data_IF_438594055746
#
_entry.id   IF_438594055746
#
_cell.length_a   1.000
_cell.length_b   1.000
_cell.length_c   1.000
_cell.angle_alpha   90.00
_cell.angle_beta   90.00
_cell.angle_gamma   90.00
#
_symmetry.space_group_name_H-M   'P 1'
#
loop_
_entity.id
_entity.type
_entity.pdbx_description
1 polymer ?
#
# COMPACT_ATOMS: atom_id res chain seq x y z
N UNK A 1 -24.36 -15.93 -10.95
CA UNK A 1 -23.82 -15.96 -10.09
C UNK A 1 -23.25 -14.35 -10.27
N UNK A 2 -22.87 -13.64 -11.34
CA UNK A 2 -22.66 -11.98 -11.35
C UNK A 2 -23.42 -11.14 -10.66
N UNK A 3 -24.59 -11.01 -10.55
CA UNK A 3 -26.15 -10.34 -10.00
C UNK A 3 -25.83 -10.20 -8.92
N UNK A 4 -25.54 -11.81 -8.43
CA UNK A 4 -25.45 -12.06 -6.76
C UNK A 4 -24.24 -11.34 -6.07
N UNK A 5 -23.62 -11.72 -6.67
CA UNK A 5 -21.46 -10.91 -6.34
C UNK A 5 -21.47 -8.94 -6.22
N UNK A 6 -22.67 -8.75 -7.28
CA UNK A 6 -23.03 -7.35 -7.30
C UNK A 6 -23.55 -6.93 -6.18
N UNK A 7 -24.69 -7.42 -5.59
CA UNK A 7 -25.47 -7.27 -4.96
C UNK A 7 -25.02 -7.61 -3.50
N UNK A 8 -23.76 -8.44 -2.93
CA UNK A 8 -22.97 -8.76 -1.79
C UNK A 8 -22.33 -7.34 -1.78
N UNK A 9 -21.38 -6.92 -2.69
CA UNK A 9 -20.39 -6.12 -2.71
C UNK A 9 -20.85 -4.52 -2.45
N UNK A 10 -22.40 -4.57 -2.77
CA UNK A 10 -23.25 -2.95 -2.76
C UNK A 10 -23.34 -2.91 -0.93
N UNK A 11 -24.29 -4.49 -0.75
CA UNK A 11 -24.56 -4.40 1.06
C UNK A 11 -23.28 -4.17 1.51
N UNK A 12 -22.30 -5.06 1.32
CA UNK A 12 -20.60 -4.37 2.45
C UNK A 12 -20.47 -3.14 2.42
N UNK A 13 -20.52 -2.52 1.30
CA UNK A 13 -20.50 -0.86 0.90
C UNK A 13 -21.58 0.23 1.88
N UNK A 14 -22.56 -0.37 2.31
CA UNK A 14 -23.77 0.19 2.21
C UNK A 14 -23.85 0.16 4.22
N UNK A 15 -23.63 -1.03 4.55
CA UNK A 15 -23.49 -0.99 5.86
C UNK A 15 -22.57 -0.05 6.48
N UNK A 16 -21.53 0.83 6.14
CA UNK A 16 -20.57 1.75 6.52
C UNK A 16 -20.56 3.25 6.18
N UNK A 17 -21.45 4.05 6.20
CA UNK A 17 -21.83 5.05 5.38
C UNK A 17 -22.37 5.42 6.70
N UNK A 18 -21.66 6.00 8.13
CA UNK A 18 -22.50 6.88 9.28
C UNK A 18 -21.08 7.39 10.20
N UNK A 19 -20.51 8.58 9.77
CA UNK A 19 -20.00 9.41 10.50
C UNK A 19 -18.83 9.63 10.32
N UNK A 20 -18.58 11.02 9.19
CA UNK A 20 -17.34 11.54 9.57
C UNK A 20 -17.42 13.39 9.05
N UNK A 21 -17.60 13.70 10.52
CA UNK A 21 -17.32 15.26 10.33
C UNK A 21 -16.29 15.43 11.43
N UNK A 22 -14.86 15.75 11.30
CA UNK A 22 -14.04 16.47 12.01
C UNK A 22 -12.65 16.61 11.40
N UNK A 23 -12.28 18.02 11.43
CA UNK A 23 -11.63 18.65 10.46
C UNK A 23 -9.85 18.06 11.14
N UNK A 24 -8.76 17.76 10.23
CA UNK A 24 -7.71 17.65 10.90
C UNK A 24 -6.62 18.50 9.80
N UNK A 25 -5.78 18.71 11.17
CA UNK A 25 -4.50 19.51 10.51
C UNK A 25 -3.63 18.40 9.50
N UNK A 26 -2.88 19.10 8.57
CA UNK A 26 -2.17 18.59 7.39
C UNK A 26 -0.57 18.76 8.14
N UNK A 27 -0.24 17.47 8.00
CA UNK A 27 1.31 17.65 7.64
C UNK A 27 2.24 17.85 6.66
N UNK A 28 2.64 18.63 6.35
CA UNK A 28 3.24 19.34 5.06
C UNK A 28 4.24 18.82 4.98
N UNK A 29 4.30 17.66 4.26
CA UNK A 29 5.42 16.73 3.18
C UNK A 29 5.81 17.41 2.31
N UNK A 30 7.27 17.88 2.47
CA UNK A 30 8.28 18.57 1.86
C UNK A 30 8.67 17.55 0.56
N UNK A 31 7.82 17.95 -0.61
CA UNK A 31 7.95 17.43 -1.62
C UNK A 31 6.81 17.95 -2.64
N UNK A 32 6.81 18.22 -3.56
CA UNK A 32 5.68 19.01 -4.35
C UNK A 32 4.39 17.68 -4.89
N UNK A 33 3.60 17.77 -4.26
CA UNK A 33 2.42 16.75 -4.44
C UNK A 33 2.06 17.52 -5.89
N UNK A 34 2.34 15.94 -6.81
CA UNK A 34 1.57 16.23 -8.39
C UNK A 34 -0.07 15.94 -8.27
N UNK A 35 -0.75 17.03 -8.83
CA UNK A 35 -1.77 17.45 -8.82
C UNK A 35 -2.59 15.85 -9.33
N UNK A 36 -3.38 15.06 -8.38
CA UNK A 36 -3.86 13.85 -9.19
C UNK A 36 -4.58 13.93 -10.25
N UNK A 37 -5.41 15.44 -10.57
CA UNK A 37 -5.52 15.30 -12.14
C UNK A 37 -4.30 15.15 -12.88
N UNK A 38 -3.34 14.95 -12.89
CA UNK A 38 -2.06 14.58 -13.46
C UNK A 38 -1.60 12.89 -13.46
N UNK A 39 -2.54 12.37 -12.47
CA UNK A 39 -2.56 10.67 -13.04
C UNK A 39 -3.89 10.12 -13.91
N UNK A 40 -2.39 9.30 -14.43
CA UNK A 40 -3.31 8.29 -15.32
C UNK A 40 -3.42 7.23 -15.09
N UNK A 41 -4.89 6.71 -15.32
CA UNK A 41 -5.05 5.42 -15.41
C UNK A 41 -4.96 4.33 -16.54
N UNK A 42 -4.51 3.75 -16.58
CA UNK A 42 -4.21 2.31 -17.75
C UNK A 42 -5.01 1.13 -17.07
N UNK A 43 -6.18 0.57 -18.19
CA UNK A 43 -6.85 -0.42 -17.59
C UNK A 43 -7.85 -0.27 -17.06
N UNK A 44 -8.94 -1.25 -16.64
CA UNK A 44 -10.47 -0.71 -16.52
C UNK A 44 -10.85 -2.26 -15.79
N UNK A 45 -11.06 -2.11 -14.74
CA UNK A 45 -11.54 -3.45 -13.97
C UNK A 45 -12.92 -3.83 -14.64
N UNK A 46 -13.80 -2.86 -14.88
CA UNK A 46 -15.09 -3.61 -15.33
C UNK A 46 -15.03 -3.93 -16.59
N UNK A 47 -14.14 -3.38 -17.45
CA UNK A 47 -13.73 -4.04 -18.75
C UNK A 47 -13.40 -5.53 -19.09
N UNK A 48 -12.66 -5.80 -17.62
CA UNK A 48 -11.95 -7.02 -17.53
C UNK A 48 -10.19 -6.94 -17.88
N UNK A 49 -10.14 -5.78 -17.44
CA UNK A 49 -8.89 -5.60 -17.86
C UNK A 49 -8.01 -6.22 -16.34
N UNK A 50 -7.00 -7.46 -16.40
CA UNK A 50 -6.14 -7.90 -15.10
C UNK A 50 -5.45 -6.85 -14.14
N UNK A 51 -5.09 -5.84 -15.31
CA UNK A 51 -3.53 -5.05 -14.69
C UNK A 51 -4.53 -3.60 -14.38
N UNK A 52 -4.61 -2.83 -13.37
CA UNK A 52 -4.92 -1.18 -13.28
C UNK A 52 -4.02 -1.07 -12.77
N UNK A 53 -3.22 0.36 -13.63
CA UNK A 53 -2.32 0.72 -13.58
C UNK A 53 -1.88 2.33 -13.07
N UNK A 54 -1.88 2.93 -11.87
CA UNK A 54 -1.93 4.53 -11.84
C UNK A 54 -0.46 4.65 -12.22
N UNK A 55 0.28 6.21 -12.83
CA UNK A 55 1.00 6.35 -13.02
C UNK A 55 0.72 7.87 -13.21
N UNK A 56 1.87 8.82 -12.48
CA UNK A 56 2.00 10.21 -13.16
C UNK A 56 1.96 10.51 -14.25
N UNK A 57 1.42 11.15 -14.94
CA UNK A 57 1.44 11.97 -16.31
C UNK A 57 2.58 12.61 -17.39
N UNK A 58 3.18 12.93 -15.82
CA UNK A 58 4.70 13.54 -16.19
C UNK A 58 5.67 12.07 -16.40
N UNK A 59 5.37 10.96 -16.68
CA UNK A 59 5.72 9.78 -16.89
C UNK A 59 6.40 9.46 -18.23
N UNK A 60 5.18 9.87 -19.03
CA UNK A 60 5.14 9.87 -20.81
C UNK A 60 6.39 10.61 -21.50
N UNK A 61 6.48 11.83 -20.61
CA UNK A 61 7.54 12.77 -21.63
C UNK A 61 8.72 13.08 -20.70
N UNK A 62 9.18 12.60 -19.47
CA UNK A 62 10.07 12.18 -18.73
C UNK A 62 10.74 11.37 -19.12
N UNK A 63 12.35 10.81 -18.75
CA UNK A 63 13.55 10.66 -19.20
C UNK A 63 13.96 9.36 -17.55
N UNK A 64 13.04 10.01 -16.66
CA UNK A 64 13.18 9.63 -15.33
C UNK A 64 12.51 7.94 -15.23
N UNK A 65 13.50 6.84 -14.48
CA UNK A 65 12.69 5.79 -14.05
C UNK A 65 11.75 5.96 -12.63
N UNK A 66 11.09 5.35 -12.70
CA UNK A 66 9.83 5.31 -11.29
C UNK A 66 10.03 3.72 -11.07
N UNK A 67 9.72 4.52 -9.18
CA UNK A 67 10.17 3.44 -8.30
C UNK A 67 7.92 2.77 -8.54
N UNK A 68 7.93 1.92 -8.08
CA UNK A 68 7.30 0.59 -8.44
C UNK A 68 6.36 0.37 -7.05
N UNK A 69 5.06 0.39 -6.97
CA UNK A 69 4.31 -0.21 -6.18
C UNK A 69 3.61 -1.01 -6.66
N UNK A 70 3.72 -2.57 -6.04
CA UNK A 70 2.56 -3.56 -6.25
C UNK A 70 1.85 -3.56 -5.53
N UNK A 71 0.22 -4.10 -5.48
CA UNK A 71 -0.75 -3.74 -4.77
C UNK A 71 -1.86 -4.51 -4.97
N UNK A 72 -1.62 -5.31 -3.69
CA UNK A 72 -3.12 -6.37 -3.22
C UNK A 72 -4.05 -5.56 -2.27
N UNK A 73 -5.29 -6.49 -3.37
CA UNK A 73 -6.86 -6.01 -2.98
C UNK A 73 -6.92 -6.65 -1.89
N UNK A 74 -8.08 -6.21 -0.43
CA UNK A 74 -8.94 -7.19 0.62
C UNK A 74 -9.80 -7.96 -0.24
N UNK A 75 -10.08 -9.03 0.69
CA UNK A 75 -11.01 -10.51 0.12
C UNK A 75 -12.15 -9.46 -0.50
N UNK A 76 -12.37 -10.10 -1.73
CA UNK A 76 -13.87 -9.55 -2.05
C UNK A 76 -13.67 -8.11 -2.63
N UNK A 77 -12.75 -7.82 -2.99
CA UNK A 77 -12.80 -6.34 -2.84
C UNK A 77 -11.99 -5.87 -4.11
N UNK A 78 -12.42 -5.26 -5.49
CA UNK A 78 -11.96 -5.09 -6.59
C UNK A 78 -11.34 -3.72 -6.41
N UNK A 79 -10.21 -3.39 -7.04
CA UNK A 79 -9.01 -2.31 -7.08
C UNK A 79 -9.85 -0.85 -7.51
N UNK A 80 -11.05 -1.13 -7.92
CA UNK A 80 -11.85 0.40 -7.70
C UNK A 80 -12.27 1.25 -6.29
N UNK A 81 -12.71 0.27 -5.68
CA UNK A 81 -12.30 0.57 -3.94
C UNK A 81 -11.80 1.41 -3.36
N UNK A 82 -10.15 0.87 -4.31
CA UNK A 82 -8.67 1.69 -3.28
C UNK A 82 -9.02 3.18 -4.69
N UNK A 83 -9.32 3.39 -5.48
CA UNK A 83 -9.05 4.40 -6.57
C UNK A 83 -8.47 5.65 -5.98
N UNK A 84 -8.71 6.43 -5.02
CA UNK A 84 -8.41 7.14 -4.32
C UNK A 84 -6.82 6.69 -3.73
N UNK A 85 -6.84 6.09 -3.05
CA UNK A 85 -5.54 5.50 -2.26
C UNK A 85 -4.43 5.59 -3.72
N UNK A 86 -4.90 4.33 -4.53
CA UNK A 86 -3.88 4.03 -5.58
C UNK A 86 -3.79 5.28 -6.04
N UNK A 87 -4.62 6.51 -6.46
CA UNK A 87 -4.33 7.83 -7.41
C UNK A 87 -3.16 8.85 -6.21
N UNK A 88 -3.53 8.45 -5.39
CA UNK A 88 -2.76 8.95 -4.12
C UNK A 88 -1.07 8.94 -3.92
N UNK A 89 -1.18 7.47 -4.45
CA UNK A 89 0.42 7.04 -4.11
C UNK A 89 0.75 7.50 -5.79
N UNK A 90 0.44 7.54 -6.88
CA UNK A 90 0.73 8.08 -8.08
C UNK A 90 1.07 9.29 -8.09
N UNK A 91 0.62 10.33 -7.62
CA UNK A 91 0.39 11.87 -7.25
C UNK A 91 1.89 11.63 -6.59
N UNK A 92 2.38 11.14 -5.48
CA UNK A 92 3.81 11.25 -5.13
C UNK A 92 4.22 10.65 -5.52
N UNK A 93 4.36 10.15 -7.59
CA UNK A 93 5.66 9.87 -7.75
C UNK A 93 5.68 8.41 -8.17
N UNK A 94 4.73 7.32 -7.83
CA UNK A 94 5.16 5.85 -7.70
C UNK A 94 4.22 5.75 -9.13
N UNK A 95 4.78 4.71 -9.64
CA UNK A 95 3.98 3.31 -11.10
C UNK A 95 3.65 2.51 -10.08
N UNK A 96 1.82 2.42 -9.95
CA UNK A 96 1.32 1.91 -8.52
C UNK A 96 0.44 0.81 -10.02
N UNK A 97 0.50 -0.96 -9.37
CA UNK A 97 -0.39 -1.65 -10.19
C UNK A 97 -0.65 -2.53 -9.30
N UNK A 98 -1.97 -2.37 -9.94
CA UNK A 98 -3.12 -3.21 -9.17
C UNK A 98 -3.46 -4.66 -9.65
N UNK A 99 -3.90 -5.46 -9.45
CA UNK A 99 -4.19 -6.67 -9.95
C UNK A 99 -5.73 -6.74 -9.48
N UNK A 100 -7.12 -7.23 -10.79
CA UNK A 100 -8.15 -7.64 -10.59
C UNK A 100 -8.25 -8.32 -9.74
N UNK A 101 -7.48 -9.31 -9.30
CA UNK A 101 -7.72 -10.41 -8.18
C UNK A 101 -8.20 -10.31 -6.82
N UNK A 102 -9.21 -10.69 -6.57
CA UNK A 102 -10.29 -10.09 -5.21
C UNK A 102 -10.00 -11.72 -4.53
N UNK A 103 -9.10 -11.98 -4.26
CA UNK A 103 -8.40 -12.99 -3.49
C UNK A 103 -7.05 -13.61 -3.21
N UNK A 104 -6.17 -12.50 -3.46
CA UNK A 104 -4.48 -12.36 -3.29
C UNK A 104 -4.64 -12.41 -1.88
N UNK A 105 -4.18 -13.85 -1.67
CA UNK A 105 -3.44 -13.90 0.07
C UNK A 105 -2.10 -14.60 0.09
N UNK A 106 -1.11 -15.71 -0.92
CA UNK A 106 0.13 -15.73 -0.66
C UNK A 106 0.73 -15.07 -1.47
N UNK A 107 0.87 -14.51 -1.85
CA UNK A 107 1.33 -13.43 -2.60
C UNK A 107 2.32 -13.33 -3.70
N UNK A 108 1.87 -14.16 -4.75
CA UNK A 108 1.83 -14.38 -5.93
C UNK A 108 1.24 -13.86 -6.81
N UNK A 109 0.10 -12.96 -6.70
CA UNK A 109 -0.62 -11.73 -7.71
C UNK A 109 0.51 -10.96 -7.68
N UNK A 110 1.23 -10.30 -6.22
CA UNK A 110 1.86 -9.40 -5.96
C UNK A 110 3.34 -9.44 -7.18
N UNK A 111 3.54 -10.76 -7.07
CA UNK A 111 4.87 -11.10 -7.67
C UNK A 111 4.56 -10.90 -9.41
N UNK A 112 3.53 -11.55 -9.17
CA UNK A 112 2.86 -11.30 -10.94
C UNK A 112 2.54 -10.34 -11.55
N UNK A 113 2.27 -9.34 -10.61
CA UNK A 113 2.14 -7.52 -11.11
C UNK A 113 3.94 -7.03 -11.15
N UNK A 114 4.88 -7.79 -10.70
CA UNK A 114 6.09 -7.44 -10.75
C UNK A 114 6.56 -8.20 -12.12
N UNK A 115 6.72 -9.18 -12.52
CA UNK A 115 6.79 -9.46 -13.95
C UNK A 115 5.84 -8.74 -15.01
N UNK A 116 4.58 -8.58 -14.76
CA UNK A 116 3.72 -7.88 -15.84
C UNK A 116 4.40 -6.21 -15.66
N UNK A 117 4.69 -6.01 -14.86
CA UNK A 117 5.69 -4.32 -15.07
C UNK A 117 6.68 -4.53 -15.67
N UNK A 118 7.82 -4.97 -15.52
CA UNK A 118 9.05 -5.35 -16.00
C UNK A 118 9.07 -5.66 -17.10
N UNK A 119 8.00 -6.49 -18.16
CA UNK A 119 7.75 -6.77 -19.34
C UNK A 119 7.34 -5.16 -20.21
N UNK A 120 6.33 -4.93 -19.51
CA UNK A 120 5.84 -3.57 -19.82
C UNK A 120 7.09 -2.49 -20.22
N UNK A 121 8.15 -2.70 -18.86
CA UNK A 121 9.22 -1.62 -19.51
C UNK A 121 10.39 -2.37 -20.35
N UNK A 122 10.42 -3.40 -21.29
CA UNK A 122 11.19 -3.61 -22.12
C UNK A 122 9.95 -3.86 -23.37
N UNK A 123 9.12 -3.77 -23.45
CA UNK A 123 8.32 -3.31 -24.62
C UNK A 123 8.57 -2.06 -25.20
N UNK A 124 8.72 -1.95 -26.40
CA UNK A 124 9.08 -0.81 -27.16
C UNK A 124 7.54 0.05 -27.52
N UNK A 125 6.68 -0.88 -27.84
CA UNK A 125 5.49 -0.16 -27.45
C UNK A 125 4.79 0.46 -26.44
N UNK A 126 4.88 -0.36 -25.57
CA UNK A 126 4.57 0.61 -23.89
C UNK A 126 4.94 2.22 -23.56
N UNK A 127 4.29 2.48 -22.52
CA UNK A 127 4.26 3.62 -22.20
C UNK A 127 5.57 3.85 -21.14
N UNK A 128 5.27 2.65 -20.53
CA UNK A 128 6.48 2.41 -19.78
C UNK A 128 7.77 2.08 -20.30
N UNK A 129 8.29 1.97 -21.42
CA UNK A 129 9.64 1.26 -22.02
C UNK A 129 10.97 2.04 -21.35
N UNK A 130 11.66 1.70 -20.63
CA UNK A 130 13.07 2.05 -20.32
C UNK A 130 12.71 3.21 -19.07
N UNK A 131 11.00 3.05 -18.71
CA UNK A 131 10.52 3.95 -17.16
C UNK A 131 10.80 3.55 -15.96
N UNK A 132 10.80 2.17 -15.83
CA UNK A 132 10.70 1.79 -14.40
C UNK A 132 11.70 1.48 -13.95
N UNK A 133 11.98 1.84 -12.70
CA UNK A 133 13.33 1.28 -11.63
C UNK A 133 13.06 -0.16 -11.44
N UNK A 134 13.84 -1.52 -11.85
CA UNK A 134 13.67 -2.35 -10.84
C UNK A 134 14.33 -2.88 -9.92
N UNK A 135 15.04 -1.68 -9.71
CA UNK A 135 15.65 -1.71 -8.21
C UNK A 135 14.84 -1.35 -6.82
N UNK A 136 13.93 -0.77 -7.30
CA UNK A 136 12.67 0.24 -6.34
C UNK A 136 11.51 0.02 -6.48
N UNK A 137 11.67 -1.38 -5.82
CA UNK A 137 10.17 -2.11 -5.80
C UNK A 137 9.73 -2.30 -4.57
N UNK A 138 8.13 -2.12 -4.29
CA UNK A 138 7.49 -2.25 -2.81
C UNK A 138 6.56 -3.04 -2.94
N UNK A 139 5.54 -3.63 -2.43
CA UNK A 139 4.65 -4.17 -1.85
C UNK A 139 3.93 -3.59 -1.34
N UNK A 140 2.80 -3.36 -1.85
CA UNK A 140 1.71 -2.40 -0.49
C UNK A 140 0.30 -3.60 -0.32
N UNK A 141 -0.45 -2.99 0.38
CA UNK A 141 -1.80 -4.24 0.38
C UNK A 141 -2.60 -3.76 1.55
N UNK A 142 -4.26 -4.26 1.33
CA UNK A 142 -5.07 -4.03 2.54
C UNK A 142 -5.58 -5.43 2.80
N UNK A 143 -5.74 -5.81 4.16
CA UNK A 143 -6.44 -6.70 4.35
C UNK A 143 -5.84 -7.93 4.14
N UNK A 144 -6.64 -8.69 3.46
CA UNK A 144 -5.62 -10.29 3.05
C UNK A 144 -4.94 -9.91 1.91
N UNK A 145 -4.83 -8.88 1.35
CA UNK A 145 -3.67 -7.99 0.57
C UNK A 145 -2.75 -7.55 1.21
N UNK A 146 -2.50 -7.07 2.50
CA UNK A 146 -1.88 -7.13 3.63
C UNK A 146 -1.12 -8.18 3.72
N UNK A 147 -1.60 -9.00 3.98
CA UNK A 147 -0.79 -10.73 4.07
C UNK A 147 -0.19 -10.97 2.94
N UNK A 148 -1.30 -10.98 1.72
CA UNK A 148 -0.17 -11.02 0.71
C UNK A 148 0.78 -10.63 0.23
N UNK A 149 0.85 -9.07 1.07
CA UNK A 149 2.32 -8.47 0.66
C UNK A 149 3.37 -8.85 1.79
N UNK A 150 2.69 -9.31 2.93
CA UNK A 150 3.39 -10.10 3.33
C UNK A 150 4.68 -11.22 3.54
N UNK A 151 3.92 -11.87 1.92
CA UNK A 151 4.18 -13.31 1.53
C UNK A 151 5.01 -13.20 0.72
N UNK A 152 4.50 -11.87 -0.15
CA UNK A 152 5.00 -11.45 -1.51
C UNK A 152 6.42 -11.01 -1.01
N UNK A 153 6.62 -9.89 -0.06
CA UNK A 153 8.29 -9.68 0.61
C UNK A 153 8.83 -10.81 1.15
N UNK A 154 8.45 -11.48 1.55
CA UNK A 154 9.36 -12.73 1.98
C UNK A 154 9.76 -13.87 1.20
N UNK A 155 9.52 -13.82 0.15
CA UNK A 155 9.71 -15.02 -1.11
C UNK A 155 10.22 -14.25 -2.14
N UNK A 156 10.04 -12.55 -2.77
CA UNK A 156 10.58 -12.09 -3.97
C UNK A 156 11.08 -11.03 -2.92
N UNK A 157 12.84 -11.13 -3.54
CA UNK A 157 13.96 -10.66 -3.17
C UNK A 157 13.97 -8.83 -4.01
N UNK A 158 13.28 -9.06 -5.05
CA UNK A 158 12.85 -7.39 -5.93
C UNK A 158 11.97 -6.65 -5.18
N UNK A 159 11.21 -7.10 -3.75
CA UNK A 159 10.62 -6.30 -3.48
C UNK A 159 11.48 -5.87 -2.15
N UNK A 160 11.79 -4.74 -1.78
CA UNK A 160 13.28 -3.93 -1.08
C UNK A 160 11.97 -3.24 0.08
N UNK A 161 10.80 -2.96 -0.33
CA UNK A 161 10.19 -3.02 1.41
C UNK A 161 8.95 -2.82 1.59
N UNK A 162 7.97 -3.26 2.10
CA UNK A 162 6.48 -3.42 2.25
C UNK A 162 5.94 -2.47 3.03
N UNK A 163 4.21 -2.30 3.04
CA UNK A 163 3.45 -1.82 3.84
C UNK A 163 2.42 -2.29 3.76
N UNK A 164 1.57 -3.30 5.02
CA UNK A 164 0.78 -4.20 5.26
C UNK A 164 -0.38 -3.17 6.36
N UNK A 165 -1.72 -3.17 5.64
CA UNK A 165 -2.41 -2.01 5.97
C UNK A 165 -3.79 -2.98 6.59
N UNK A 166 -3.93 -3.10 7.92
CA UNK A 166 -4.91 -4.14 8.42
C UNK A 166 -4.81 -5.74 8.15
N UNK A 167 -3.80 -5.85 7.72
CA UNK A 167 -3.22 -7.17 7.14
C UNK A 167 -3.71 -8.33 8.18
N UNK A 168 -4.43 -9.34 7.68
CA UNK A 168 -4.72 -10.52 8.01
C UNK A 168 -3.43 -11.52 8.15
N UNK A 169 -2.30 -11.31 8.70
CA UNK A 169 -1.12 -12.12 8.20
C UNK A 169 -0.86 -13.25 9.44
N UNK A 170 -0.50 -14.06 8.95
CA UNK A 170 -0.20 -15.75 10.19
C UNK A 170 1.37 -15.29 10.49
N UNK A 171 1.89 -15.59 12.29
CA UNK A 171 2.90 -15.40 12.76
C UNK A 171 4.02 -16.55 11.50
N UNK A 172 3.38 -17.64 11.14
CA UNK A 172 4.50 -18.42 10.44
C UNK A 172 4.78 -17.53 9.33
N UNK A 173 4.16 -17.08 8.62
CA UNK A 173 4.42 -16.15 7.09
C UNK A 173 5.43 -14.95 7.70
N UNK A 174 4.62 -14.30 8.49
CA UNK A 174 5.44 -13.40 9.47
C UNK A 174 6.97 -13.45 9.87
N UNK A 175 7.21 -14.47 10.41
CA UNK A 175 8.74 -15.14 10.86
C UNK A 175 9.62 -15.26 9.24
N UNK A 176 9.23 -15.51 8.29
CA UNK A 176 9.81 -15.57 6.99
C UNK A 176 10.49 -14.06 6.23
N UNK A 177 9.81 -12.96 6.85
CA UNK A 177 10.12 -11.63 6.33
C UNK A 177 10.92 -11.06 7.03
N UNK A 178 11.73 -10.47 6.09
CA UNK A 178 13.42 -10.09 6.32
C UNK A 178 13.22 -8.53 5.26
N UNK A 179 12.40 -8.05 4.44
CA UNK A 179 11.93 -6.86 3.98
C UNK A 179 11.42 -6.07 5.17
N UNK A 180 12.08 -4.52 5.17
CA UNK A 180 11.47 -3.94 5.72
C UNK A 180 10.26 -3.37 5.80
N UNK A 181 9.04 -3.51 7.00
CA UNK A 181 7.58 -3.08 6.87
C UNK A 181 6.78 -2.51 8.05
N UNK A 182 6.47 -1.47 7.11
CA UNK A 182 4.90 -0.81 8.10
C UNK A 182 3.90 -1.45 7.94
N UNK A 183 3.82 -2.07 9.14
CA UNK A 183 2.12 -2.06 9.49
C UNK A 183 1.17 -1.23 10.60
N UNK A 184 0.04 -1.15 9.32
CA UNK A 184 -0.86 0.21 9.88
C UNK A 184 -1.72 -0.66 10.17
N UNK A 185 -2.64 -0.18 11.04
CA UNK A 185 -4.04 -0.84 11.58
C UNK A 185 -5.62 0.20 12.49
N UNK A 186 -6.22 -0.02 12.32
CA UNK A 186 -6.94 0.97 12.88
C UNK A 186 -7.62 0.37 14.81
N UNK A 187 -7.74 1.29 15.38
CA UNK A 187 -8.09 0.74 16.99
C UNK A 187 -9.42 0.08 17.10
N UNK A 188 -10.55 0.72 16.36
CA UNK A 188 -11.89 0.05 15.93
C UNK A 188 -11.79 -1.11 15.02
N UNK A 189 -10.67 -1.75 14.51
CA UNK A 189 -10.90 -2.46 13.45
C UNK A 189 -11.29 -3.89 13.93
N UNK A 190 -12.86 -3.97 13.45
CA UNK A 190 -13.51 -5.54 14.33
C UNK A 190 -13.09 -6.67 13.09
N UNK A 191 -12.85 -6.46 12.06
CA UNK A 191 -12.52 -7.68 11.29
C UNK A 191 -10.97 -7.84 11.39
N UNK A 192 -10.30 -7.22 11.24
CA UNK A 192 -8.81 -8.00 11.39
C UNK A 192 -8.43 -7.17 12.71
N UNK A 193 -8.42 -8.04 13.88
CA UNK A 193 -8.21 -7.41 15.10
C UNK A 193 -6.67 -7.36 15.09
N UNK A 194 -6.26 -6.78 15.56
CA UNK A 194 -4.88 -6.00 15.34
C UNK A 194 -4.03 -6.59 16.74
N UNK A 195 -4.94 -7.09 17.63
CA UNK A 195 -3.81 -8.39 18.42
C UNK A 195 -3.65 -9.60 18.31
N UNK A 196 -4.54 -10.12 17.37
CA UNK A 196 -4.07 -11.74 16.96
C UNK A 196 -3.25 -11.16 15.19
N UNK A 197 -3.50 -10.43 14.65
CA UNK A 197 -2.91 -10.82 13.09
C UNK A 197 -2.16 -9.67 12.96
N UNK A 198 -1.98 -8.51 13.11
CA UNK A 198 -1.49 -7.85 12.87
C UNK A 198 0.05 -7.16 14.03
N UNK A 199 -0.06 -7.26 15.44
CA UNK A 199 0.77 -7.36 16.25
C UNK A 199 1.51 -8.13 16.21
N UNK A 200 1.46 -9.32 16.10
CA UNK A 200 2.35 -10.57 16.31
C UNK A 200 2.87 -10.40 14.96
N UNK A 201 2.43 -10.14 13.74
CA UNK A 201 3.13 -9.96 12.34
C UNK A 201 4.31 -9.42 12.83
N UNK A 202 4.55 -7.72 13.35
CA UNK A 202 5.14 -6.91 13.27
C UNK A 202 6.16 -7.88 14.28
N UNK A 203 5.83 -8.52 15.62
CA UNK A 203 6.61 -8.79 16.82
C UNK A 203 7.53 -9.66 16.36
N UNK A 204 6.92 -10.54 14.97
CA UNK A 204 7.67 -12.09 14.55
C UNK A 204 8.88 -11.91 13.49
N UNK A 205 8.73 -10.51 12.71
CA UNK A 205 8.86 -10.49 11.36
C UNK A 205 10.63 -10.64 11.79
N UNK A 206 11.85 -10.21 10.62
CA UNK A 206 13.02 -10.48 11.48
C UNK A 206 13.35 -9.02 10.78
N UNK A 207 13.06 -8.37 9.91
CA UNK A 207 13.28 -7.60 8.87
C UNK A 207 13.05 -6.16 9.82
N UNK A 208 13.52 -5.12 9.95
CA UNK A 208 13.16 -3.31 10.22
C UNK A 208 11.57 -3.31 10.09
N UNK A 209 11.04 -2.90 11.16
CA UNK A 209 10.01 -2.90 10.91
C UNK A 209 9.15 -1.93 11.89
N UNK A 210 7.93 -1.00 11.76
CA UNK A 210 7.00 -0.12 12.02
C UNK A 210 5.83 -0.82 12.09
N UNK A 211 5.10 -0.79 13.56
CA UNK A 211 3.52 -0.85 13.78
C UNK A 211 3.12 0.78 13.96
N UNK A 212 1.83 0.70 13.85
CA UNK A 212 0.89 2.49 14.15
C UNK A 212 -0.51 1.95 14.12
N UNK A 213 -0.85 2.39 15.05
CA UNK A 213 -2.97 1.71 14.76
C UNK A 213 -3.58 3.40 14.77
N UNK A 214 -4.04 3.53 13.70
CA UNK A 214 -5.01 4.69 13.75
C UNK A 214 -5.93 4.86 14.80
N UNK A 215 -6.08 5.66 15.44
CA UNK A 215 -7.09 6.22 16.71
C UNK A 215 -8.65 6.35 15.73
N UNK A 216 -9.46 5.33 16.15
CA UNK A 216 -11.18 5.09 15.60
C UNK A 216 -11.35 5.10 14.41
N UNK A 217 -9.95 4.66 13.89
CA UNK A 217 -9.86 3.85 12.23
C UNK A 217 -10.43 1.81 12.28
N UNK A 218 -11.27 2.03 11.54
CA UNK A 218 -12.32 1.07 10.85
C UNK A 218 -11.06 0.08 9.82
N UNK A 219 -11.61 -1.14 9.61
CA UNK A 219 -11.11 -1.96 8.80
C UNK A 219 -11.05 -1.64 7.58
N UNK A 220 -11.95 -0.35 7.14
CA UNK A 220 -12.11 0.07 5.60
C UNK A 220 -11.15 1.32 5.70
N UNK A 221 -10.86 1.72 6.78
CA UNK A 221 -10.58 3.67 6.71
C UNK A 221 -8.88 3.91 6.32
N UNK A 222 -8.44 3.07 5.13
CA UNK A 222 -7.56 3.32 4.54
C UNK A 222 -8.20 3.34 2.66
N UNK A 223 -9.02 3.24 2.79
CA UNK A 223 -10.17 3.53 1.45
C UNK A 223 -11.17 4.48 1.46
N UNK A 224 -11.34 5.31 2.90
CA UNK A 224 -12.25 5.95 3.58
C UNK A 224 -11.83 7.64 3.78
N UNK A 225 -10.60 7.42 3.97
CA UNK A 225 -9.58 8.04 4.86
C UNK A 225 -8.26 7.90 4.41
N UNK A 226 -7.59 8.21 3.03
CA UNK A 226 -6.68 7.81 2.48
C UNK A 226 -5.27 8.84 2.65
N UNK A 227 -5.76 10.30 3.07
CA UNK A 227 -5.06 11.55 3.61
C UNK A 227 -4.14 11.15 4.69
N UNK A 228 -4.81 10.25 5.47
CA UNK A 228 -4.56 9.56 6.85
C UNK A 228 -3.30 8.30 6.66
N UNK A 229 -3.47 7.77 5.72
CA UNK A 229 -2.51 6.70 5.31
C UNK A 229 -1.62 7.26 4.01
N UNK A 230 -1.79 7.96 3.23
CA UNK A 230 -0.57 7.98 2.25
C UNK A 230 0.50 8.53 2.54
N UNK A 231 0.57 9.53 3.47
CA UNK A 231 1.80 10.53 3.86
C UNK A 231 2.79 9.73 4.98
N UNK A 232 2.20 8.82 5.46
CA UNK A 232 3.05 7.46 6.56
C UNK A 232 3.33 6.44 5.26
N UNK A 233 2.60 6.22 4.47
CA UNK A 233 3.36 4.85 3.56
C UNK A 233 4.35 5.48 2.73
N UNK A 234 3.69 7.17 1.63
CA UNK A 234 4.93 7.37 0.76
C UNK A 234 6.22 8.08 1.52
N UNK A 235 6.42 8.24 2.55
CA UNK A 235 7.52 8.55 3.53
C UNK A 235 8.00 7.41 3.95
N UNK A 236 7.22 5.89 4.23
CA UNK A 236 8.47 4.79 4.43
C UNK A 236 8.98 4.13 3.02
N UNK A 237 8.32 4.25 1.88
CA UNK A 237 8.71 3.70 0.91
C UNK A 237 10.17 4.57 -0.07
N UNK A 238 9.91 6.31 0.35
CA UNK A 238 10.96 6.75 0.37
C UNK A 238 12.31 6.36 0.95
N UNK A 239 12.04 6.23 2.17
CA UNK A 239 12.71 5.67 3.46
C UNK A 239 13.61 4.58 2.90
N UNK A 240 13.09 3.62 2.51
CA UNK A 240 13.65 2.29 2.05
C UNK A 240 13.85 2.14 0.41
N UNK A 241 13.76 2.54 -0.73
CA UNK A 241 13.77 3.03 -2.09
C UNK A 241 14.51 4.03 -2.27
N UNK A 242 14.36 5.22 -2.16
CA UNK A 242 15.14 6.15 -2.24
C UNK A 242 16.64 6.58 -0.75
N UNK A 243 16.37 5.81 0.45
CA UNK A 243 17.16 6.31 1.22
C UNK A 243 16.83 7.59 1.83
N UNK A 244 16.17 8.55 1.44
CA UNK A 244 16.09 9.55 1.90
C UNK A 244 15.88 9.54 3.82
N UNK A 245 16.82 10.51 3.91
CA UNK A 245 17.03 10.89 5.36
C UNK A 245 16.12 11.31 5.73
N UNK A 246 15.18 12.44 5.69
CA UNK A 246 14.14 12.68 6.03
C UNK A 246 12.99 12.29 6.29
N UNK A 247 12.71 11.21 5.06
CA UNK A 247 11.17 10.14 5.24
C UNK A 247 11.56 8.91 6.39
N UNK A 248 13.40 8.90 6.44
CA UNK A 248 13.94 7.63 7.84
C UNK A 248 13.35 8.43 9.35
N UNK A 249 13.63 9.95 9.31
CA UNK A 249 13.39 10.52 10.19
C UNK A 249 12.16 10.83 11.07
N UNK A 250 10.85 10.41 10.00
CA UNK A 250 9.47 10.26 10.02
C UNK A 250 9.46 9.06 11.30
N UNK A 251 10.11 7.90 11.22
CA UNK A 251 9.36 6.49 11.73
C UNK A 251 10.99 6.35 13.13
N UNK A 252 11.32 7.40 13.56
CA UNK A 252 12.33 7.43 14.56
C UNK A 252 11.36 7.40 15.75
N UNK A 253 12.10 6.89 16.67
CA UNK A 253 11.07 7.22 18.28
C UNK A 253 10.80 8.38 18.86
N UNK A 254 11.39 9.68 18.31
CA UNK A 254 11.23 10.71 18.18
C UNK A 254 10.98 11.35 17.27
N UNK A 255 10.28 11.00 15.97
CA UNK A 255 10.01 11.12 14.59
C UNK A 255 8.20 11.51 14.62
N UNK A 256 7.84 11.93 13.15
CA UNK A 256 6.32 12.46 13.32
C UNK A 256 5.14 11.38 13.48
N UNK A 257 5.29 10.25 12.96
CA UNK A 257 4.67 9.18 13.12
C UNK A 257 4.26 8.87 14.73
N UNK A 258 5.54 9.02 15.61
CA UNK A 258 5.80 8.39 16.95
C UNK A 258 4.83 9.49 17.85
N UNK A 259 4.49 10.82 17.12
CA UNK A 259 3.63 11.80 17.65
C UNK A 259 2.82 12.39 17.03
N UNK A 260 2.48 11.42 16.48
CA UNK A 260 1.14 11.92 15.86
C UNK A 260 -0.13 11.68 16.88
N UNK A 261 -1.02 12.77 17.13
CA UNK A 261 -1.78 12.54 18.13
C UNK A 261 -3.20 11.64 16.99
N UNK A 262 -3.23 11.53 15.94
CA UNK A 262 -4.53 10.58 15.36
C UNK A 262 -3.93 9.07 15.02
N UNK A 263 -2.51 9.05 15.74
CA UNK A 263 -1.98 7.75 15.76
C UNK A 263 -2.12 7.27 17.07
N UNK A 264 -1.77 5.75 17.37
CA UNK A 264 -1.17 5.38 18.56
C UNK A 264 -0.87 4.10 18.64
N UNK A 265 -0.09 3.54 19.82
CA UNK A 265 0.56 2.29 19.85
C UNK A 265 1.66 2.08 18.89
N UNK A 266 2.12 3.29 18.35
CA UNK A 266 3.73 3.20 17.95
C UNK A 266 4.63 2.31 18.39
N UNK A 267 5.22 1.47 17.41
CA UNK A 267 6.50 0.81 18.23
C UNK A 267 7.28 0.34 16.80
N UNK A 268 8.72 0.64 17.01
CA UNK A 268 9.86 0.47 15.93
C UNK A 268 10.45 -0.87 16.14
N UNK A 269 11.29 -1.78 15.56
CA UNK A 269 12.19 -2.48 15.83
C UNK A 269 13.92 -2.87 14.40
N UNK A 270 14.43 -2.38 14.82
CA UNK A 270 15.29 -2.92 13.86
C UNK A 270 15.78 -1.48 12.84
N UNK A 271 15.71 -0.46 12.81
CA UNK A 271 15.23 0.65 12.00
C UNK A 271 17.20 0.82 12.16
N UNK A 272 17.64 0.61 11.16
CA UNK A 272 19.38 0.91 11.11
C UNK A 272 19.32 1.64 9.97
N UNK A 273 19.04 3.18 9.85
CA UNK A 273 19.18 4.01 8.61
C UNK A 273 20.41 4.27 8.93
#
# INVERSE_FOLDING_TARGET
>A
MKQWMRTLCLVLAILLVSAALGGGMQAQAAGGSIDMGDVVQLGDYERGSLHIVFYPKALETSDQVWPVIVWANGTMCAPVLYTNLLKSFAAEGFVVVASSDIMAADGKTQMAEIDYILAQNSDESSVFYGKIDSSRIAACGHSQGGRSTVNAAAADSRIRCAVSIAGSNFTSEAKKLSAPTLFLTGTIDTIVLSAMWVKPAFNNCKGPAVYASLKNGVHTSCMLTPDKYVPYCTQWLRAWLDGDAAAQDVFCSSGALSKDAAWTGYAAKNLNF
#
